data_IF_508200903933
#
_entry.id   IF_508200903933
#
_cell.length_a   1.000
_cell.length_b   1.000
_cell.length_c   1.000
_cell.angle_alpha   90.00
_cell.angle_beta   90.00
_cell.angle_gamma   90.00
#
_symmetry.space_group_name_H-M   'P 1'
#
loop_
_entity.id
_entity.type
_entity.pdbx_description
1 polymer ?
#
# COMPACT_ATOMS: atom_id res chain seq x y z
N UNK A 1 8.50 19.28 11.69
CA UNK A 1 7.09 19.14 11.32
C UNK A 1 6.94 19.24 10.04
N UNK A 2 5.75 18.71 9.15
CA UNK A 2 5.24 18.36 8.53
C UNK A 2 5.18 18.08 6.90
N UNK A 3 4.83 17.29 6.39
CA UNK A 3 4.24 17.44 5.62
C UNK A 3 2.93 16.42 4.75
N UNK A 4 1.90 17.35 4.71
CA UNK A 4 0.75 17.02 3.70
C UNK A 4 0.94 17.70 2.36
N UNK A 5 0.83 16.11 1.47
CA UNK A 5 0.29 17.21 0.42
C UNK A 5 -0.86 15.67 -0.35
N UNK A 6 -1.90 16.13 -0.79
CA UNK A 6 -2.68 15.33 -1.65
C UNK A 6 -3.10 16.68 -2.63
N UNK A 7 -3.73 16.43 -3.77
CA UNK A 7 -4.23 17.10 -5.11
C UNK A 7 -3.74 18.67 -5.55
N UNK A 8 -3.56 18.76 -6.70
CA UNK A 8 -4.83 19.76 -7.50
C UNK A 8 -3.55 19.97 -8.95
N UNK A 9 -3.75 20.30 -10.13
CA UNK A 9 -3.56 20.89 -11.07
C UNK A 9 -3.48 22.30 -11.24
N UNK A 10 -2.72 22.45 -12.51
CA UNK A 10 -2.81 23.45 -13.02
C UNK A 10 -1.69 23.86 -14.75
N UNK A 11 -2.52 24.36 -15.82
CA UNK A 11 -1.31 24.27 -16.81
C UNK A 11 -1.42 26.38 -16.31
N UNK A 12 0.38 26.64 -16.71
CA UNK A 12 0.77 27.73 -17.05
C UNK A 12 1.68 27.68 -17.88
N UNK A 13 2.04 28.19 -19.22
CA UNK A 13 3.06 28.41 -19.92
C UNK A 13 3.37 29.96 -20.07
N UNK A 14 4.66 30.39 -19.76
CA UNK A 14 5.62 31.64 -20.43
C UNK A 14 6.86 31.30 -19.94
N UNK A 15 7.30 32.01 -21.36
CA UNK A 15 8.68 32.30 -21.53
C UNK A 15 9.72 32.94 -20.60
N UNK A 16 11.17 32.53 -21.28
CA UNK A 16 12.15 33.20 -21.14
C UNK A 16 13.14 34.09 -20.85
N UNK A 17 14.04 34.18 -20.16
CA UNK A 17 14.94 35.46 -20.64
C UNK A 17 16.23 34.70 -19.93
N UNK A 18 17.22 34.66 -20.58
CA UNK A 18 18.87 35.16 -20.54
C UNK A 18 19.27 34.87 -19.25
N UNK A 19 20.36 33.92 -18.86
CA UNK A 19 21.72 34.06 -17.57
C UNK A 19 22.53 32.93 -17.61
N UNK A 20 23.54 32.52 -18.45
CA UNK A 20 24.46 31.57 -17.86
C UNK A 20 25.02 31.84 -16.23
N UNK A 21 24.27 31.40 -15.53
CA UNK A 21 24.89 30.66 -13.87
C UNK A 21 25.42 29.53 -13.84
N UNK A 22 26.61 29.38 -14.16
CA UNK A 22 26.50 27.67 -13.81
C UNK A 22 27.14 27.44 -12.77
N UNK A 23 25.91 27.40 -11.98
CA UNK A 23 25.93 26.75 -10.23
C UNK A 23 26.12 25.24 -10.38
N UNK A 24 27.17 24.69 -10.05
CA UNK A 24 27.09 23.63 -9.74
C UNK A 24 26.46 23.17 -8.25
N UNK A 25 25.36 22.75 -9.42
CA UNK A 25 24.61 21.45 -8.33
C UNK A 25 25.30 20.72 -7.58
N UNK A 26 25.05 21.38 -5.71
CA UNK A 26 25.45 20.49 -4.67
C UNK A 26 24.62 19.31 -4.97
N UNK A 27 25.25 18.50 -4.43
CA UNK A 27 24.07 16.86 -4.99
C UNK A 27 22.84 16.47 -4.68
N UNK A 28 21.76 16.46 -5.35
CA UNK A 28 20.71 16.68 -5.15
C UNK A 28 20.48 15.37 -4.35
N UNK A 29 20.29 15.48 -3.15
CA UNK A 29 19.76 14.51 -1.99
C UNK A 29 18.18 14.67 -2.27
N UNK A 30 18.19 13.92 -3.29
CA UNK A 30 16.53 12.98 -4.13
C UNK A 30 15.66 12.84 -2.57
N UNK A 31 14.53 13.19 -2.57
CA UNK A 31 13.72 12.89 -1.77
C UNK A 31 13.39 11.70 -1.23
N UNK A 32 14.46 11.72 -0.03
CA UNK A 32 14.21 10.50 1.27
C UNK A 32 13.33 9.09 0.10
N UNK A 33 13.93 8.08 -0.79
CA UNK A 33 13.11 6.86 -1.28
C UNK A 33 13.12 6.39 -0.42
N UNK A 34 11.67 5.57 -0.47
CA UNK A 34 11.01 4.46 0.90
C UNK A 34 11.46 3.31 0.01
N UNK A 35 12.18 2.78 1.03
CA UNK A 35 12.74 1.22 0.36
C UNK A 35 11.66 0.42 0.54
N UNK A 36 10.65 -0.53 -0.75
CA UNK A 36 10.17 -1.38 0.01
C UNK A 36 10.74 -2.30 0.28
N UNK A 37 10.20 -2.83 1.34
CA UNK A 37 10.72 -4.45 2.46
C UNK A 37 10.91 -5.60 1.45
N UNK A 38 11.98 -6.67 1.42
CA UNK A 38 11.61 -8.08 0.76
C UNK A 38 10.29 -8.40 0.85
N UNK A 39 9.84 -8.79 0.02
CA UNK A 39 8.84 -9.70 0.02
C UNK A 39 8.59 -11.16 0.25
N UNK A 40 9.62 -12.50 0.08
CA UNK A 40 10.07 -13.19 0.83
C UNK A 40 10.43 -13.26 2.63
N UNK A 41 11.00 -11.98 2.54
CA UNK A 41 10.74 -11.97 4.11
C UNK A 41 9.72 -12.27 4.86
N UNK A 42 10.15 -13.03 5.96
CA UNK A 42 8.72 -13.44 7.05
C UNK A 42 8.15 -12.57 8.12
N UNK A 43 7.09 -12.25 7.97
CA UNK A 43 6.48 -11.37 9.14
C UNK A 43 6.89 -11.76 10.56
N UNK A 44 7.61 -10.98 10.81
CA UNK A 44 7.11 -11.43 12.96
C UNK A 44 5.92 -10.79 13.31
N UNK A 45 6.13 -11.42 14.53
CA UNK A 45 5.16 -11.23 15.42
C UNK A 45 4.67 -10.28 15.69
N UNK A 46 5.33 -9.01 16.05
CA UNK A 46 4.84 -7.30 16.45
C UNK A 46 4.03 -7.07 14.95
N UNK A 47 4.51 -7.53 13.69
CA UNK A 47 4.12 -6.80 12.21
C UNK A 47 2.51 -7.34 12.34
N UNK A 48 2.19 -8.87 12.28
CA UNK A 48 1.15 -9.35 12.55
C UNK A 48 0.51 -8.60 13.27
N UNK A 49 0.71 -8.32 14.45
CA UNK A 49 -0.39 -7.78 15.52
C UNK A 49 -0.78 -6.58 15.08
N UNK A 50 0.12 -5.88 14.32
CA UNK A 50 -0.08 -4.46 14.12
C UNK A 50 -1.32 -4.86 12.78
N UNK A 51 -0.79 -5.56 11.80
CA UNK A 51 -1.77 -5.76 10.98
C UNK A 51 -3.12 -6.47 11.47
N UNK A 52 -3.64 -7.13 12.40
CA UNK A 52 -4.53 -7.52 12.89
C UNK A 52 -5.31 -6.73 13.78
N UNK A 53 -4.37 -5.94 14.48
CA UNK A 53 -4.97 -4.78 14.85
C UNK A 53 -5.54 -3.88 13.84
N UNK A 54 -5.21 -3.72 13.13
CA UNK A 54 -5.88 -2.90 12.12
C UNK A 54 -7.02 -3.39 11.37
N UNK A 55 -6.78 -4.19 10.95
CA UNK A 55 -7.96 -4.95 10.71
C UNK A 55 -9.14 -5.04 11.40
N UNK A 56 -9.01 -5.72 12.29
CA UNK A 56 -9.86 -5.64 13.82
C UNK A 56 -10.62 -4.54 14.00
N UNK A 57 -9.41 -3.31 13.96
CA UNK A 57 -10.22 -2.08 14.32
C UNK A 57 -11.45 -1.53 13.58
N UNK A 58 -10.38 -1.73 11.64
CA UNK A 58 -11.24 -1.02 10.77
C UNK A 58 -13.03 -1.62 10.67
N UNK A 59 -12.74 -3.52 11.19
CA UNK A 59 -14.29 -4.32 10.48
C UNK A 59 -14.87 -3.81 12.07
N UNK A 60 -14.68 -3.98 13.11
CA UNK A 60 -15.11 -3.11 14.56
C UNK A 60 -15.82 -2.10 15.00
N UNK A 61 -15.65 -0.93 14.07
CA UNK A 61 -16.09 0.28 14.34
C UNK A 61 -16.39 1.37 13.26
N UNK A 62 -17.34 2.42 13.73
CA UNK A 62 -18.03 3.23 12.51
C UNK A 62 -16.90 3.93 12.41
N UNK A 63 -17.01 5.14 11.09
CA UNK A 63 -16.17 5.82 10.16
C UNK A 63 -15.94 6.86 11.71
N UNK A 64 -17.03 6.87 12.20
CA UNK A 64 -16.68 8.02 13.30
C UNK A 64 -16.35 7.71 14.57
N UNK A 65 -16.46 6.11 14.76
CA UNK A 65 -15.51 5.83 15.72
C UNK A 65 -14.10 5.38 15.71
N UNK A 66 -13.98 5.04 14.09
CA UNK A 66 -12.42 5.55 14.22
C UNK A 66 -11.33 6.71 13.98
N UNK A 67 -12.03 7.77 14.38
CA UNK A 67 -11.40 9.26 14.32
C UNK A 67 -10.38 8.79 15.77
N UNK A 68 -11.58 7.87 17.00
CA UNK A 68 -10.84 7.86 18.19
C UNK A 68 -9.53 6.99 18.22
N UNK A 69 -9.63 6.63 17.09
CA UNK A 69 -8.17 5.61 17.07
C UNK A 69 -7.06 5.91 15.72
N UNK A 70 -7.39 7.01 15.14
CA UNK A 70 -6.53 7.62 13.85
C UNK A 70 -5.32 7.54 14.57
N UNK A 71 -4.91 7.91 15.76
CA UNK A 71 -3.29 8.07 15.93
C UNK A 71 -3.08 6.70 15.78
N UNK A 72 -3.71 5.70 16.64
CA UNK A 72 -3.04 4.26 16.62
C UNK A 72 -2.92 3.85 15.60
N UNK A 73 -4.25 3.72 15.03
CA UNK A 73 -3.49 2.92 13.27
C UNK A 73 -2.69 3.29 12.66
N UNK A 74 -2.74 4.83 12.60
CA UNK A 74 -1.39 5.30 11.92
C UNK A 74 0.21 5.26 12.71
N UNK A 75 0.10 4.50 13.99
CA UNK A 75 1.04 4.59 14.67
C UNK A 75 1.24 2.89 13.97
N UNK A 76 0.47 1.97 14.17
CA UNK A 76 0.26 0.34 14.03
C UNK A 76 0.57 0.91 12.01
N UNK A 77 0.15 1.29 11.40
CA UNK A 77 1.07 1.84 9.97
C UNK A 77 2.21 1.60 9.81
N UNK A 78 2.93 2.78 10.62
CA UNK A 78 4.15 2.97 10.49
C UNK A 78 5.27 1.99 10.61
N UNK A 79 4.58 1.56 11.94
CA UNK A 79 5.22 -0.03 12.33
C UNK A 79 5.72 -1.37 11.40
N UNK A 80 4.56 -1.03 10.42
CA UNK A 80 4.82 -1.94 9.22
C UNK A 80 4.62 -1.35 7.67
N UNK A 81 5.22 0.14 7.65
CA UNK A 81 5.62 1.03 6.68
C UNK A 81 6.72 0.04 5.55
N UNK A 82 7.59 -0.73 6.68
CA UNK A 82 8.79 -1.21 5.31
C UNK A 82 8.75 -2.35 4.98
N UNK A 83 7.13 -3.29 5.33
CA UNK A 83 6.87 -4.57 5.21
C UNK A 83 6.16 -4.67 3.67
N UNK A 84 6.48 -5.67 3.15
CA UNK A 84 6.24 -6.04 1.19
C UNK A 84 5.07 -5.58 0.99
N UNK A 85 3.83 -4.72 0.55
CA UNK A 85 2.47 -4.36 0.28
C UNK A 85 1.72 -5.95 0.37
N UNK A 86 2.42 -6.64 -1.28
CA UNK A 86 1.96 -8.06 -1.33
C UNK A 86 1.90 -8.92 0.10
N UNK A 87 2.90 -9.03 1.19
CA UNK A 87 3.33 -9.91 2.23
C UNK A 87 1.91 -9.60 3.27
N UNK A 88 2.02 -8.10 3.25
CA UNK A 88 0.39 -7.53 4.25
C UNK A 88 -0.65 -8.33 3.38
N UNK A 89 -0.93 -8.25 2.29
CA UNK A 89 -2.29 -8.75 1.49
C UNK A 89 -1.89 -9.90 1.86
N UNK A 90 -1.44 -10.88 1.68
CA UNK A 90 -1.24 -12.27 1.67
C UNK A 90 -1.32 -12.88 3.28
N UNK A 91 -0.87 -12.16 4.04
CA UNK A 91 -0.86 -12.33 5.91
C UNK A 91 -2.60 -11.90 5.74
N UNK A 92 -3.21 -11.04 5.33
CA UNK A 92 -4.95 -10.88 5.02
C UNK A 92 -5.72 -11.41 4.35
N UNK A 93 -5.45 -12.15 3.49
CA UNK A 93 -5.92 -12.82 2.94
C UNK A 93 -6.01 -14.47 2.54
N UNK A 94 -5.08 -14.72 3.46
CA UNK A 94 -4.76 -16.54 3.48
C UNK A 94 -5.43 -16.32 4.91
N UNK A 95 -5.15 -15.86 5.91
CA UNK A 95 -6.53 -15.90 6.80
C UNK A 95 -7.85 -15.66 7.22
N UNK A 96 -8.33 -16.42 7.06
CA UNK A 96 -10.05 -16.79 6.63
C UNK A 96 -10.84 -15.80 8.05
N UNK A 97 -9.99 -15.71 9.43
CA UNK A 97 -10.74 -14.52 10.50
C UNK A 97 -10.65 -13.20 9.88
N UNK A 98 -9.43 -13.04 9.56
CA UNK A 98 -9.23 -11.71 8.89
C UNK A 98 -9.96 -11.14 8.02
N UNK A 99 -9.62 -12.31 6.56
CA UNK A 99 -10.71 -12.24 5.36
C UNK A 99 -12.23 -12.03 5.89
N UNK A 100 -12.93 -12.52 6.63
CA UNK A 100 -14.28 -12.54 6.94
C UNK A 100 -14.43 -10.80 7.34
N UNK A 101 -13.39 -10.32 8.46
CA UNK A 101 -13.54 -8.58 9.03
C UNK A 101 -13.37 -8.08 7.90
N UNK A 102 -12.75 -8.22 6.54
CA UNK A 102 -12.12 -7.13 5.47
C UNK A 102 -14.05 -7.06 4.66
N UNK A 103 -14.51 -8.29 5.07
CA UNK A 103 -16.02 -8.57 4.11
C UNK A 103 -16.54 -7.56 5.50
N UNK A 104 -16.92 -7.30 6.23
CA UNK A 104 -17.40 -6.18 7.43
C UNK A 104 -17.20 -5.21 7.45
N UNK A 105 -16.07 -4.55 7.10
CA UNK A 105 -15.66 -3.16 6.98
C UNK A 105 -16.35 -2.70 5.60
N UNK A 106 -16.74 -1.02 6.38
CA UNK A 106 -17.56 -0.02 4.90
C UNK A 106 -16.52 0.42 4.37
N UNK A 107 -17.44 1.06 3.26
CA UNK A 107 -17.15 1.23 2.39
C UNK A 107 -15.86 2.58 2.04
N UNK A 108 -16.30 3.43 3.42
CA UNK A 108 -15.27 4.79 3.27
C UNK A 108 -14.02 4.62 3.82
N UNK A 109 -13.47 3.05 5.46
CA UNK A 109 -12.99 3.01 5.79
C UNK A 109 -11.73 2.00 4.89
N UNK A 110 -12.46 1.18 4.09
CA UNK A 110 -11.79 0.30 3.44
C UNK A 110 -11.19 0.78 2.25
N UNK A 111 -11.80 2.06 1.34
CA UNK A 111 -11.15 1.98 0.43
C UNK A 111 -10.49 3.23 0.42
N UNK A 112 -10.23 4.30 2.06
CA UNK A 112 -9.06 4.73 2.64
C UNK A 112 -7.75 3.49 3.04
N UNK A 113 -8.16 1.96 3.16
CA UNK A 113 -7.17 1.33 3.09
C UNK A 113 -6.43 0.49 2.31
N UNK A 114 -7.47 0.76 1.14
CA UNK A 114 -6.72 0.04 0.08
C UNK A 114 -6.09 1.08 -0.86
N UNK A 115 -6.60 2.47 -0.99
CA UNK A 115 -5.46 3.85 -1.37
C UNK A 115 -4.44 3.56 -1.16
N UNK A 116 -3.99 3.45 0.12
CA UNK A 116 -3.05 3.42 0.97
C UNK A 116 -1.73 2.10 0.48
N UNK A 117 -2.37 1.06 -0.09
CA UNK A 117 -1.61 0.06 -0.96
C UNK A 117 -0.92 0.88 -2.28
N UNK A 118 -1.48 1.58 -2.91
CA UNK A 118 -1.31 2.63 -4.31
C UNK A 118 -0.09 2.69 -4.52
N UNK A 119 0.77 3.61 -3.55
CA UNK A 119 2.20 4.10 -4.26
C UNK A 119 3.18 3.31 -3.34
N UNK A 120 3.09 2.36 -2.46
CA UNK A 120 3.76 1.29 -1.91
C UNK A 120 4.05 0.06 -3.50
N UNK A 121 2.84 0.14 -3.92
CA UNK A 121 2.93 -0.84 -5.00
C UNK A 121 3.22 -0.57 -5.98
N UNK A 122 3.26 0.65 -6.09
CA UNK A 122 3.67 1.34 -7.46
C UNK A 122 5.43 1.56 -7.48
N UNK A 123 5.44 1.68 -5.94
CA UNK A 123 6.83 1.88 -5.76
C UNK A 123 7.42 0.55 -6.23
N UNK A 124 7.17 -0.10 -5.86
CA UNK A 124 7.54 -1.79 -5.17
C UNK A 124 7.87 -2.27 -7.05
N UNK A 125 7.04 -2.06 -8.00
CA UNK A 125 6.74 -2.34 -9.70
C UNK A 125 7.74 -1.75 -10.14
N UNK A 126 8.32 -0.65 -9.86
CA UNK A 126 9.68 0.51 -9.96
C UNK A 126 10.95 -0.05 -9.89
N UNK A 127 10.65 -0.68 -8.38
CA UNK A 127 11.91 -1.47 -8.05
C UNK A 127 12.24 -2.63 -8.41
N UNK A 128 11.07 -3.49 -8.98
CA UNK A 128 11.64 -4.78 -9.88
C UNK A 128 11.07 -6.09 -8.62
N UNK A 129 10.68 -5.09 -7.74
CA UNK A 129 9.82 -6.40 -6.55
C UNK A 129 8.53 -6.79 -6.76
N UNK A 130 7.63 -6.68 -7.87
CA UNK A 130 6.41 -7.28 -8.37
C UNK A 130 6.86 -7.84 -9.84
N UNK A 131 7.94 -8.68 -9.47
CA UNK A 131 8.56 -9.80 -10.57
C UNK A 131 7.57 -11.38 -10.70
N UNK A 132 7.50 -11.97 -11.73
CA UNK A 132 6.52 -13.53 -11.60
C UNK A 132 6.57 -14.31 -10.71
N UNK A 133 8.03 -14.40 -10.00
CA UNK A 133 7.56 -15.19 -9.04
C UNK A 133 7.03 -14.99 -7.62
N UNK A 134 7.13 -13.36 -7.65
CA UNK A 134 6.27 -12.88 -6.16
C UNK A 134 5.30 -13.25 -6.29
N UNK A 135 4.73 -12.90 -7.77
CA UNK A 135 3.29 -12.97 -8.12
C UNK A 135 2.47 -14.59 -8.17
N UNK A 136 3.29 -15.61 -8.14
CA UNK A 136 3.37 -17.04 -8.10
C UNK A 136 3.28 -17.38 -6.73
N UNK A 137 3.89 -17.06 -5.93
CA UNK A 137 3.74 -16.70 -4.46
C UNK A 137 2.97 -16.62 -3.69
N UNK A 138 2.78 -15.32 -4.41
CA UNK A 138 1.37 -14.39 -3.62
C UNK A 138 0.19 -15.85 -3.87
N UNK A 139 0.24 -15.73 -5.18
CA UNK A 139 -1.29 -16.44 -5.91
C UNK A 139 -1.87 -17.47 -4.99
N UNK A 140 -0.50 -18.09 -4.87
CA UNK A 140 -0.74 -19.94 -3.71
C UNK A 140 -1.00 -19.46 -2.52
N UNK A 141 -0.02 -18.32 -1.76
CA UNK A 141 -0.82 -17.72 -0.35
C UNK A 141 -2.00 -17.53 -0.21
N UNK A 142 -2.49 -16.78 -1.46
CA UNK A 142 -4.29 -16.23 -1.48
C UNK A 142 -4.78 -16.97 -1.85
N UNK A 143 -4.43 -18.77 -2.42
CA UNK A 143 -5.37 -19.29 -3.34
C UNK A 143 -6.13 -18.58 -4.13
N UNK A 144 -5.60 -18.29 -5.29
CA UNK A 144 -6.09 -17.33 -6.49
C UNK A 144 -4.79 -17.71 -7.44
N UNK A 145 -5.19 -17.85 -8.68
CA UNK A 145 -4.65 -18.31 -10.05
C UNK A 145 -3.72 -17.06 -10.02
N UNK A 146 -2.59 -17.07 -10.40
CA UNK A 146 -1.98 -16.25 -11.20
C UNK A 146 -2.13 -15.31 -12.17
N UNK A 147 -2.85 -16.20 -13.20
CA UNK A 147 -3.44 -15.46 -14.41
C UNK A 147 -4.97 -14.58 -14.17
N UNK A 148 -5.55 -14.64 -12.57
CA UNK A 148 -6.33 -13.62 -12.54
C UNK A 148 -5.69 -11.96 -12.05
N UNK A 149 -4.53 -12.49 -11.52
CA UNK A 149 -4.07 -11.48 -10.43
C UNK A 149 -2.29 -10.68 -11.38
N UNK A 150 -2.25 -11.53 -12.19
CA UNK A 150 -1.35 -10.54 -12.96
C UNK A 150 -1.44 -9.83 -14.08
N UNK A 151 -2.57 -9.77 -14.64
CA UNK A 151 -3.43 -8.16 -15.43
C UNK A 151 -3.83 -7.31 -14.64
N UNK A 152 -4.14 -7.92 -13.53
CA UNK A 152 -4.60 -6.29 -12.24
C UNK A 152 -3.22 -5.71 -11.94
N UNK A 153 -2.11 -6.57 -11.43
CA UNK A 153 -1.07 -6.12 -11.22
C UNK A 153 0.10 -4.92 -12.30
N UNK A 154 -0.46 -5.76 -14.12
CA UNK A 154 0.52 -4.98 -15.18
C UNK A 154 -0.44 -3.62 -15.17
N UNK A 155 -1.73 -3.65 -15.00
CA UNK A 155 -2.58 -2.57 -15.23
C UNK A 155 -2.48 -1.28 -13.86
N UNK A 156 -1.74 -1.98 -13.03
CA UNK A 156 -2.08 -0.90 -11.59
C UNK A 156 -3.43 -0.82 -11.27
N UNK A 157 -4.44 -1.70 -11.33
CA UNK A 157 -5.28 -1.73 -10.86
C UNK A 157 -5.73 -2.19 -9.53
N UNK A 158 -4.90 -2.02 -8.30
CA UNK A 158 -4.75 -2.30 -7.42
C UNK A 158 -6.12 -2.63 -6.42
N UNK A 159 -6.96 -1.45 -6.71
CA UNK A 159 -8.56 -1.76 -6.36
C UNK A 159 -9.00 -2.90 -6.55
N UNK A 160 -9.34 -3.31 -8.11
CA UNK A 160 -9.50 -4.62 -8.91
C UNK A 160 -8.96 -5.81 -8.15
N UNK A 161 -7.52 -5.48 -8.06
CA UNK A 161 -7.18 -6.86 -7.14
C UNK A 161 -7.60 -7.16 -5.98
N UNK A 162 -7.35 -5.97 -4.88
CA UNK A 162 -8.06 -6.20 -3.33
C UNK A 162 -9.29 -6.29 -3.16
N UNK A 163 -10.34 -6.31 -4.44
CA UNK A 163 -11.69 -6.30 -4.51
C UNK A 163 -11.55 -8.02 -4.90
N UNK A 164 -10.60 -8.85 -5.53
CA UNK A 164 -10.97 -9.77 -5.81
C UNK A 164 -10.37 -10.82 -4.94
N UNK A 165 -9.56 -10.31 -4.14
CA UNK A 165 -9.08 -10.93 -2.77
C UNK A 165 -10.24 -11.03 -1.78
N UNK A 166 -10.54 -10.09 -1.59
CA UNK A 166 -11.26 -10.24 -0.64
C UNK A 166 -12.85 -10.84 -0.74
N UNK A 167 -13.24 -10.83 -2.07
CA UNK A 167 -14.00 -12.16 -2.87
C UNK A 167 -14.40 -13.48 -3.35
N UNK A 168 -12.78 -13.49 -2.90
CA UNK A 168 -12.72 -14.81 -3.66
C UNK A 168 -12.78 -16.21 -2.66
N UNK A 169 -13.01 -15.94 -1.40
CA UNK A 169 -13.63 -16.74 0.16
C UNK A 169 -14.91 -16.02 0.39
#
# INVERSE_FOLDING_TARGET
>A
MRKFFFLIGFLVTFCFVGGVFAFSNPPQTTPNQKIIGDYFAPLCEAEKQNIVYIITTLSGKTTLGLLLYKKKLEVAGENIDHVHPLRHLGFVFSNQDLTQKTKIIGRVPWNRYVNGFGSPLHLALLQGKLNREVLEDFSKTVNIDVEVIEPMVKKQDWQALVNTLRNSK
#
